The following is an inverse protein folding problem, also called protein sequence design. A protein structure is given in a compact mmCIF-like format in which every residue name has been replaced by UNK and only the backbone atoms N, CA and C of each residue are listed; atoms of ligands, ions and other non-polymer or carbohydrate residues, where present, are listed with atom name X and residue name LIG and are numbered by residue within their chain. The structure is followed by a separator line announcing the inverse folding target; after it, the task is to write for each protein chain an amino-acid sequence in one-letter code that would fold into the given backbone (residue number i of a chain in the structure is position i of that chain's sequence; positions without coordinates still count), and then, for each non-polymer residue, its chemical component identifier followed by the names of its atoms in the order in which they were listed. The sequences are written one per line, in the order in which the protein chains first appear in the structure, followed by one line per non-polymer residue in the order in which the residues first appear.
data_IF_160902301883
#
_entry.id   IF_160902301883
#
_cell.length_a   1.000
_cell.length_b   1.000
_cell.length_c   1.000
_cell.angle_alpha   90.00
_cell.angle_beta   90.00
_cell.angle_gamma   90.00
#
_symmetry.space_group_name_H-M   'P 1'
#
loop_
_entity.id
_entity.type
_entity.pdbx_description
1 polymer ?
#
# COMPACT_ATOMS: atom_id res chain seq x y z
N UNK A 1 -5.25 -16.29 8.77
CA UNK A 1 -4.55 -15.05 8.34
C UNK A 1 -3.55 -15.11 7.36
N UNK A 2 -3.80 -14.55 5.92
CA UNK A 2 -3.01 -14.63 5.50
C UNK A 2 -1.42 -14.36 5.58
N UNK A 3 -0.03 -15.16 5.55
CA UNK A 3 1.09 -14.68 5.81
C UNK A 3 1.80 -13.17 5.44
N UNK A 4 1.43 -12.80 4.36
CA UNK A 4 1.92 -11.74 3.65
C UNK A 4 1.28 -10.40 4.24
N UNK A 5 0.44 -10.15 5.01
CA UNK A 5 -0.78 -9.10 6.02
C UNK A 5 0.45 -8.79 7.28
N UNK A 6 0.62 -10.09 7.51
CA UNK A 6 1.47 -9.51 8.43
C UNK A 6 3.00 -9.33 8.32
N UNK A 7 3.31 -9.91 7.09
CA UNK A 7 5.08 -9.50 6.51
C UNK A 7 4.62 -8.22 6.53
N UNK A 8 3.74 -7.38 5.45
CA UNK A 8 3.51 -6.11 5.51
C UNK A 8 3.28 -5.10 6.54
N UNK A 9 2.73 -5.69 7.31
CA UNK A 9 2.34 -5.37 8.92
C UNK A 9 3.53 -5.08 9.91
N UNK A 10 4.58 -6.04 9.98
CA UNK A 10 5.92 -6.27 10.39
C UNK A 10 6.98 -5.06 9.43
N UNK A 11 6.87 -4.90 8.17
CA UNK A 11 7.23 -4.15 7.47
C UNK A 11 7.45 -2.66 8.04
N UNK A 12 6.28 -1.99 7.66
CA UNK A 12 5.64 -0.52 8.17
C UNK A 12 6.10 -0.57 9.66
N UNK A 13 6.21 -1.74 10.08
CA UNK A 13 6.40 -1.66 11.82
C UNK A 13 7.73 -1.09 12.15
N UNK A 14 8.33 -1.17 11.43
CA UNK A 14 9.84 -1.36 11.74
C UNK A 14 10.55 -2.56 12.33
N UNK A 15 9.81 -4.28 12.03
CA UNK A 15 10.81 -4.76 12.15
C UNK A 15 11.85 -5.30 11.72
N UNK A 16 13.21 -5.71 12.29
CA UNK A 16 14.18 -5.29 11.70
C UNK A 16 14.55 -6.86 11.08
N UNK A 17 14.29 -7.49 11.70
CA UNK A 17 14.16 -8.97 11.45
C UNK A 17 13.76 -9.44 10.53
N UNK A 18 12.34 -8.74 9.91
CA UNK A 18 11.58 -9.30 9.14
C UNK A 18 12.14 -8.36 7.83
N UNK A 19 12.23 -7.11 8.15
CA UNK A 19 12.70 -6.57 7.16
C UNK A 19 14.30 -7.22 6.45
N UNK A 20 15.00 -7.55 7.41
CA UNK A 20 16.28 -8.05 6.82
C UNK A 20 15.98 -9.72 6.21
N UNK A 21 15.13 -10.37 6.30
CA UNK A 21 14.33 -11.66 5.70
C UNK A 21 13.83 -11.07 4.24
N UNK A 22 12.87 -10.46 4.59
CA UNK A 22 12.59 -10.03 3.05
C UNK A 22 13.61 -9.13 1.60
N UNK A 23 14.04 -8.41 2.52
CA UNK A 23 15.21 -7.92 1.20
C UNK A 23 16.69 -8.33 1.09
N UNK A 24 16.51 -9.72 1.15
CA UNK A 24 17.69 -10.46 0.75
C UNK A 24 17.91 -10.83 -0.63
N UNK A 25 16.78 -10.91 -1.22
CA UNK A 25 17.01 -10.63 -2.84
C UNK A 25 16.66 -9.39 -3.35
N UNK A 26 16.74 -8.09 -2.59
CA UNK A 26 16.60 -6.91 -3.15
C UNK A 26 17.99 -6.02 -3.55
N UNK A 27 17.93 -5.27 -4.32
CA UNK A 27 18.68 -4.50 -4.62
C UNK A 27 19.92 -3.90 -3.26
N UNK A 28 20.76 -3.28 -3.34
CA UNK A 28 21.40 -2.67 -2.21
C UNK A 28 20.77 -1.67 -2.28
N UNK A 29 20.40 -0.57 -2.89
CA UNK A 29 19.75 0.62 -3.01
C UNK A 29 18.02 0.44 -2.16
N UNK A 30 17.64 -0.76 -3.01
CA UNK A 30 16.32 -1.05 -2.81
C UNK A 30 16.25 -1.43 -1.17
N UNK A 31 17.15 -2.65 -0.65
CA UNK A 31 17.61 -2.70 0.96
C UNK A 31 17.61 -1.60 1.97
N UNK A 32 18.78 -0.46 1.45
CA UNK A 32 18.77 0.95 2.11
C UNK A 32 17.41 1.31 2.10
N UNK A 33 16.49 1.53 1.16
CA UNK A 33 15.09 2.33 1.42
C UNK A 33 14.46 1.81 2.70
N UNK A 34 14.10 0.29 2.66
CA UNK A 34 13.75 -0.34 3.56
C UNK A 34 14.32 -0.62 5.03
N UNK A 35 15.30 -0.34 5.62
CA UNK A 35 15.85 -0.02 6.82
C UNK A 35 15.60 1.42 7.35
N UNK A 36 15.55 2.17 6.21
CA UNK A 36 15.05 3.56 6.80
C UNK A 36 13.65 3.64 7.71
N UNK A 37 12.71 2.70 7.34
CA UNK A 37 11.30 2.50 8.40
C UNK A 37 11.82 1.90 9.49
N UNK A 38 12.76 1.71 10.08
CA UNK A 38 13.30 1.41 11.44
C UNK A 38 13.26 3.01 12.40
N UNK A 39 14.06 3.44 12.00
CA UNK A 39 13.94 5.24 12.50
C UNK A 39 12.54 5.55 12.61
N UNK A 40 11.71 6.33 11.18
CA UNK A 40 10.40 6.44 11.20
C UNK A 40 9.28 5.33 10.89
N UNK A 41 8.64 4.21 12.09
CA UNK A 41 7.95 2.95 12.09
C UNK A 41 6.32 3.63 11.40
N UNK A 42 5.78 2.80 10.96
CA UNK A 42 4.37 3.27 11.64
C UNK A 42 4.06 2.60 12.61
N UNK A 43 2.87 3.04 13.48
CA UNK A 43 1.99 2.07 14.24
C UNK A 43 1.22 1.72 13.38
N UNK A 44 1.06 -0.10 13.14
CA UNK A 44 0.11 -0.42 12.23
C UNK A 44 -0.98 -1.39 13.16
N UNK A 45 -2.41 -1.10 13.21
CA UNK A 45 -3.12 -2.43 13.56
C UNK A 45 -3.94 -3.17 12.45
N UNK A 46 -4.30 -4.10 12.81
CA UNK A 46 -5.95 -5.05 11.72
C UNK A 46 -6.90 -4.15 11.99
N UNK A 47 -7.39 -3.99 10.89
CA UNK A 47 -8.52 -3.38 10.54
C UNK A 47 -9.56 -4.58 10.78
N UNK A 48 -10.88 -4.45 11.41
CA UNK A 48 -11.72 -5.57 12.06
C UNK A 48 -12.42 -6.36 10.89
N UNK A 49 -12.13 -7.35 10.52
CA UNK A 49 -12.87 -8.33 10.08
C UNK A 49 -13.14 -8.39 8.52
N UNK A 50 -13.49 -9.58 8.20
CA UNK A 50 -13.43 -9.57 6.40
C UNK A 50 -14.97 -8.76 5.89
N UNK A 51 -15.11 -7.46 6.76
CA UNK A 51 -16.90 -7.03 5.91
C UNK A 51 -16.01 -5.56 5.93
N UNK A 52 -14.52 -5.16 6.30
CA UNK A 52 -13.58 -4.21 6.75
C UNK A 52 -13.56 -3.66 4.85
N UNK A 53 -13.28 -2.38 4.88
CA UNK A 53 -13.23 -1.50 3.77
C UNK A 53 -11.29 -1.49 3.69
N UNK A 54 -10.72 -2.06 4.34
CA UNK A 54 -9.16 -2.15 4.52
C UNK A 54 -8.68 -3.48 4.76
N UNK A 55 -7.53 -4.18 4.96
CA UNK A 55 -7.29 -4.93 5.77
C UNK A 55 -6.15 -4.49 6.80
N UNK A 56 -5.56 -3.71 6.84
CA UNK A 56 -4.70 -3.20 7.89
C UNK A 56 -4.71 -1.10 7.66
N UNK A 57 -4.50 -0.47 9.13
CA UNK A 57 -4.58 0.61 9.30
C UNK A 57 -2.85 1.41 9.47
N UNK A 58 -2.55 1.94 9.09
CA UNK A 58 -0.93 2.65 9.58
C UNK A 58 -0.96 3.96 9.66
N UNK A 59 -0.28 4.65 11.38
CA UNK A 59 -0.34 6.07 11.09
C UNK A 59 1.31 6.26 11.54
N UNK A 60 1.54 7.27 11.18
CA UNK A 60 2.77 8.46 11.81
C UNK A 60 2.62 9.50 11.40
N UNK A 61 2.50 10.06 12.90
CA UNK A 61 2.53 11.42 12.75
C UNK A 61 0.97 12.41 12.03
N UNK A 62 1.22 12.70 11.22
CA UNK A 62 0.04 13.48 10.69
C UNK A 62 0.06 12.72 9.54
N UNK A 63 0.23 11.88 9.29
CA UNK A 63 0.14 10.77 8.09
C UNK A 63 -0.71 9.28 8.28
N UNK A 64 -1.97 9.29 8.06
CA UNK A 64 -2.63 7.95 7.60
C UNK A 64 -3.27 7.21 6.94
N UNK A 65 -2.75 5.99 6.51
CA UNK A 65 -3.29 4.58 5.39
C UNK A 65 -4.24 4.11 5.71
N UNK A 66 -5.55 3.74 5.23
CA UNK A 66 -6.06 2.44 4.95
C UNK A 66 -5.42 1.93 4.21
N UNK A 67 -5.35 0.59 4.38
CA UNK A 67 -4.34 -0.19 3.35
C UNK A 67 -5.46 -1.71 2.69
N UNK A 68 -5.52 -1.73 1.46
CA UNK A 68 -6.09 -3.06 1.19
C UNK A 68 -4.71 -3.58 0.80
N UNK A 69 -4.78 -4.82 0.82
CA UNK A 69 -3.49 -5.54 0.82
C UNK A 69 -4.54 -6.79 -0.80
N UNK A 70 -3.35 -6.86 -1.73
CA UNK A 70 -4.09 -7.52 -2.48
C UNK A 70 -2.83 -8.70 -3.17
N UNK A 71 -2.89 -10.39 -2.70
CA UNK A 71 -1.76 -11.06 -3.25
C UNK A 71 -2.23 -11.93 -4.18
N UNK A 72 -1.15 -11.76 -5.57
CA UNK A 72 -1.68 -13.01 -6.97
C UNK A 72 -0.33 -13.49 -7.10
N UNK A 73 -0.07 -15.21 -7.63
CA UNK A 73 0.70 -15.04 -8.63
C UNK A 73 0.95 -14.06 -9.74
N UNK A 74 -0.01 -13.77 -10.73
CA UNK A 74 -0.03 -13.09 -11.70
C UNK A 74 -0.31 -11.54 -11.15
N UNK A 75 0.68 -10.85 -12.39
CA UNK A 75 1.05 -9.05 -12.27
C UNK A 75 -0.38 -8.23 -12.63
N UNK A 76 -1.77 -9.13 -12.98
CA UNK A 76 -2.74 -7.96 -12.82
C UNK A 76 -3.54 -8.14 -12.38
N UNK A 77 -4.78 -7.17 -11.68
CA UNK A 77 -5.98 -7.89 -10.97
C UNK A 77 -6.66 -6.35 -11.92
N UNK A 78 -7.91 -7.03 -12.17
CA UNK A 78 -9.11 -6.08 -12.74
C UNK A 78 -10.41 -6.46 -11.70
N UNK A 79 -10.72 -5.46 -11.06
CA UNK A 79 -11.35 -5.02 -9.74
C UNK A 79 -13.13 -5.62 -10.54
N UNK A 80 -13.59 -5.74 -11.64
CA UNK A 80 -14.56 -6.53 -12.14
C UNK A 80 -14.72 -7.71 -11.93
N UNK A 81 -13.59 -8.57 -12.08
CA UNK A 81 -13.74 -9.72 -11.31
C UNK A 81 -14.15 -10.16 -10.25
N UNK A 82 -14.67 -11.41 -10.04
CA UNK A 82 -15.29 -11.71 -8.81
C UNK A 82 -16.30 -11.20 -8.25
N UNK A 83 -17.58 -11.11 -8.97
CA UNK A 83 -19.01 -10.16 -9.36
C UNK A 83 -18.63 -8.60 -8.79
N UNK A 84 -17.60 -8.09 -9.24
CA UNK A 84 -17.32 -6.32 -8.96
C UNK A 84 -17.32 -6.24 -7.39
N UNK A 85 -17.29 -7.51 -6.49
CA UNK A 85 -17.40 -7.18 -5.26
C UNK A 85 -16.14 -5.78 -4.70
N UNK A 86 -14.71 -6.21 -5.28
CA UNK A 86 -13.55 -5.10 -4.88
C UNK A 86 -14.08 -4.12 -5.47
N UNK A 87 -14.50 -3.90 -7.16
CA UNK A 87 -14.95 -2.39 -7.19
C UNK A 87 -15.60 -1.57 -6.09
N UNK A 88 -16.89 -1.77 -5.84
CA UNK A 88 -17.27 -1.79 -4.49
C UNK A 88 -16.54 -0.92 -3.42
N UNK A 89 -15.64 -2.19 -2.61
CA UNK A 89 -14.94 -1.78 -1.80
C UNK A 89 -13.72 -0.69 -2.07
N UNK A 90 -13.72 -0.32 -3.50
CA UNK A 90 -12.63 0.44 -3.92
C UNK A 90 -13.71 1.85 -3.43
N UNK A 91 -14.76 1.70 -4.09
CA UNK A 91 -15.53 2.82 -4.35
C UNK A 91 -15.96 3.59 -2.89
N UNK A 92 -16.48 2.58 -2.20
CA UNK A 92 -16.75 2.63 -0.46
C UNK A 92 -15.45 2.76 0.35
N UNK A 93 -14.46 2.50 -0.06
CA UNK A 93 -12.87 2.97 0.58
C UNK A 93 -12.63 4.27 0.08
N UNK A 94 -12.95 5.07 -1.02
CA UNK A 94 -12.77 6.57 -1.69
C UNK A 94 -13.20 7.57 -1.20
N UNK A 95 -14.94 7.58 -0.79
CA UNK A 95 -15.38 7.95 -0.01
C UNK A 95 -15.44 7.97 1.07
N UNK A 96 -15.36 7.06 1.82
CA UNK A 96 -14.92 7.14 3.41
C UNK A 96 -13.39 7.88 3.51
N UNK A 97 -12.47 7.80 2.67
CA UNK A 97 -11.44 8.13 2.87
C UNK A 97 -11.04 10.16 2.60
N UNK A 98 -11.76 10.60 1.48
CA UNK A 98 -12.17 11.29 0.98
C UNK A 98 -12.63 12.56 1.91
N UNK A 99 -13.76 11.65 2.68
CA UNK A 99 -14.71 12.63 3.63
C UNK A 99 -13.59 12.84 5.24
N UNK A 100 -12.88 11.97 5.08
CA UNK A 100 -11.91 11.71 6.77
C UNK A 100 -10.75 12.50 6.03
N UNK A 101 -10.12 12.96 5.22
CA UNK A 101 -8.59 13.00 4.66
C UNK A 101 -7.73 12.15 4.97
N UNK A 102 -7.76 10.89 5.17
CA UNK A 102 -7.00 10.03 5.33
C UNK A 102 -6.84 9.20 3.77
N UNK A 103 -5.72 8.28 3.63
CA UNK A 103 -5.14 8.16 2.16
C UNK A 103 -5.74 6.62 2.02
N UNK A 104 -5.99 6.05 1.05
CA UNK A 104 -6.26 4.82 0.93
C UNK A 104 -5.30 4.44 0.23
N UNK A 105 -4.05 3.31 0.30
CA UNK A 105 -3.79 2.56 -0.78
C UNK A 105 -4.05 1.30 -1.07
N UNK A 106 -3.51 0.56 -2.32
CA UNK A 106 -3.50 -0.81 -2.31
C UNK A 106 -2.04 -1.28 -2.37
N UNK A 107 -2.48 -2.11 -1.58
CA UNK A 107 -0.55 -3.14 -1.71
C UNK A 107 -0.85 -4.36 -2.22
N UNK A 108 0.31 -4.12 -3.57
CA UNK A 108 -0.25 -5.23 -4.56
C UNK A 108 1.10 -5.67 -4.23
N UNK A 109 1.37 -7.61 -3.76
CA UNK A 109 2.29 -8.51 -4.02
C UNK A 109 2.34 -9.75 -5.35
N UNK A 110 3.30 -10.33 -5.95
CA UNK A 110 3.37 -11.29 -6.59
C UNK A 110 4.27 -12.27 -5.44
N UNK A 111 3.39 -13.29 -5.38
CA UNK A 111 4.30 -14.38 -4.82
C UNK A 111 5.62 -14.87 -5.86
N UNK A 112 6.32 -15.35 -5.11
CA UNK A 112 7.52 -16.00 -5.72
C UNK A 112 8.84 -15.10 -6.41
N UNK A 113 8.68 -13.35 -6.16
CA UNK A 113 9.42 -12.62 -7.04
C UNK A 113 10.21 -12.32 -6.27
N UNK A 114 11.55 -12.26 -6.84
CA UNK A 114 12.77 -12.03 -6.53
C UNK A 114 13.16 -10.37 -6.51
N UNK A 115 13.28 -10.03 -5.58
CA UNK A 115 13.52 -8.35 -5.13
C UNK A 115 12.35 -7.54 -4.43
N UNK A 116 12.37 -6.28 -4.87
CA UNK A 116 11.19 -6.02 -4.18
C UNK A 116 9.55 -6.25 -5.04
N UNK A 117 9.64 -7.14 -3.73
CA UNK A 117 7.31 -8.21 -4.50
C UNK A 117 6.32 -6.84 -3.97
N UNK A 118 6.28 -6.09 -3.50
CA UNK A 118 5.05 -5.04 -3.06
C UNK A 118 4.95 -3.52 -3.60
N UNK A 119 3.78 -3.66 -4.28
CA UNK A 119 3.49 -2.18 -5.32
C UNK A 119 2.25 -1.69 -4.74
N UNK A 120 3.04 -0.28 -4.32
CA UNK A 120 1.57 0.79 -3.64
C UNK A 120 1.46 1.53 -5.34
N UNK A 121 -0.11 1.52 -4.41
CA UNK A 121 -0.92 2.72 -5.51
C UNK A 121 -2.04 3.05 -4.29
N UNK A 122 -2.26 3.99 -4.40
CA UNK A 122 -3.36 5.02 -4.07
C UNK A 122 -4.52 5.36 -4.72
N UNK A 123 -5.79 5.54 -4.44
CA UNK A 123 -7.01 6.11 -5.04
C UNK A 123 -6.34 7.59 -5.17
N UNK A 124 -7.07 8.42 -6.22
CA UNK A 124 -6.91 9.75 -6.18
C UNK A 124 -8.52 9.98 -5.76
N UNK A 125 -7.73 11.00 -4.22
CA UNK A 125 -8.54 11.40 -3.35
C UNK A 125 -8.96 12.89 -3.33
N UNK A 126 -10.34 13.26 -3.79
CA UNK A 126 -10.30 15.03 -3.35
C UNK A 126 -9.78 15.40 -1.85
N UNK A 127 -10.33 16.35 -2.04
CA UNK A 127 -9.76 17.65 -0.83
C UNK A 127 -8.92 17.21 0.07
N UNK A 128 -7.45 16.45 -0.13
CA UNK A 128 -6.82 16.59 0.62
C UNK A 128 -6.06 17.80 0.88
N UNK A 129 -5.27 17.92 2.00
CA UNK A 129 -4.48 18.78 2.22
C UNK A 129 -3.39 18.18 2.62
N UNK A 130 -1.95 19.72 2.93
CA UNK A 130 -0.81 19.07 3.93
C UNK A 130 -0.34 18.07 3.22
N UNK A 131 0.39 17.26 3.88
CA UNK A 131 1.37 16.26 3.43
C UNK A 131 0.43 15.72 3.05
N UNK A 132 -0.82 15.01 3.20
CA UNK A 132 -1.71 14.23 2.75
C UNK A 132 -1.45 14.16 1.15
N UNK A 133 -1.99 15.57 0.61
CA UNK A 133 -2.21 15.89 -0.50
C UNK A 133 -1.04 15.33 -1.19
N UNK A 134 0.29 16.06 -1.00
CA UNK A 134 1.99 15.65 -1.45
C UNK A 134 2.02 14.30 -1.76
N UNK A 135 1.19 13.29 -0.58
CA UNK A 135 1.96 11.73 -0.49
C UNK A 135 0.74 11.32 -1.55
N UNK A 136 -0.36 11.79 -1.43
CA UNK A 136 -1.28 11.02 -2.78
C UNK A 136 -1.12 11.60 -3.95
N UNK A 137 -0.52 12.17 -4.65
CA UNK A 137 0.28 13.10 -6.29
C UNK A 137 1.20 12.41 -6.17
N UNK A 138 1.88 11.87 -5.15
CA UNK A 138 3.21 10.96 -5.43
C UNK A 138 2.90 9.79 -5.76
N UNK A 139 1.77 9.03 -5.15
CA UNK A 139 2.01 7.61 -5.07
C UNK A 139 1.04 7.71 -6.73
N UNK A 140 1.61 6.37 -7.58
CA UNK A 140 0.69 5.50 -8.65
C UNK A 140 -0.56 5.83 -8.25
N UNK A 141 -1.69 5.88 -9.42
CA UNK A 141 -3.06 5.81 -9.33
C UNK A 141 -3.43 4.83 -9.69
N UNK A 142 -4.33 3.48 -9.02
CA UNK A 142 -5.04 2.65 -9.38
C UNK A 142 -5.82 3.14 -10.79
N UNK A 143 -5.58 2.10 -11.88
CA UNK A 143 -5.62 2.51 -13.34
C UNK A 143 -7.17 2.46 -13.40
N UNK A 144 -7.84 3.12 -14.52
CA UNK A 144 -9.16 2.60 -15.04
C UNK A 144 -9.09 1.97 -16.29
N UNK A 145 -10.07 1.21 -16.59
CA UNK A 145 -10.71 0.83 -17.87
C UNK A 145 -12.01 1.96 -19.01
N UNK A 146 -11.87 1.80 -20.05
CA UNK A 146 -12.58 2.64 -20.90
C UNK A 146 -14.21 2.78 -20.15
N UNK A 147 -14.28 1.68 -19.47
CA UNK A 147 -15.29 1.14 -19.01
C UNK A 147 -15.36 1.59 -17.31
N UNK A 148 -14.50 2.47 -16.97
CA UNK A 148 -14.66 2.51 -15.75
C UNK A 148 -14.10 1.42 -14.52
N UNK A 149 -13.99 0.78 -14.79
CA UNK A 149 -13.43 -0.43 -14.03
C UNK A 149 -12.14 -0.60 -13.80
N UNK A 150 -11.52 -0.58 -11.77
CA UNK A 150 -10.36 -0.20 -11.41
C UNK A 150 -9.80 -2.05 -11.92
N UNK A 151 -8.06 -1.31 -12.13
CA UNK A 151 -7.54 -2.36 -12.66
C UNK A 151 -5.50 -2.32 -11.84
N UNK A 152 -4.87 -3.11 -11.19
CA UNK A 152 -3.84 -3.30 -10.52
C UNK A 152 -2.66 -3.78 -12.11
N UNK A 153 -1.99 -2.64 -12.33
CA UNK A 153 -0.91 -4.01 -12.75
C UNK A 153 0.64 -3.82 -12.11
N UNK A 154 1.09 -4.73 -12.40
CA UNK A 154 2.38 -4.79 -11.10
C UNK A 154 3.72 -4.05 -11.19
N UNK A 155 3.74 -3.87 -12.50
CA UNK A 155 4.67 -3.21 -12.97
C UNK A 155 4.83 -1.74 -12.87
N UNK A 156 3.39 -0.84 -12.96
CA UNK A 156 2.75 0.12 -12.63
C UNK A 156 2.72 0.51 -11.41
N UNK A 157 3.00 -0.06 -10.42
CA UNK A 157 2.99 0.31 -8.85
C UNK A 157 4.43 0.79 -8.25
N UNK A 158 4.21 1.65 -7.33
CA UNK A 158 5.45 2.05 -6.80
C UNK A 158 6.42 1.12 -5.70
N UNK A 159 7.50 0.43 -6.03
CA UNK A 159 8.14 -0.13 -5.27
C UNK A 159 7.93 0.00 -3.91
N UNK A 160 7.57 -1.13 -2.71
CA UNK A 160 8.15 -0.43 -1.69
C UNK A 160 9.09 -0.10 -0.98
N UNK A 161 10.22 -0.74 -1.29
CA UNK A 161 11.30 0.37 -0.86
C UNK A 161 11.20 1.52 -1.41
N UNK A 162 10.79 1.95 -2.31
CA UNK A 162 10.90 3.74 -3.00
C UNK A 162 9.56 4.17 -1.56
N UNK A 163 8.53 3.61 -1.82
CA UNK A 163 7.19 4.52 -0.67
C UNK A 163 8.38 4.74 0.42
N UNK A 164 8.91 3.79 0.98
CA UNK A 164 9.82 3.87 2.29
C UNK A 164 10.28 5.34 2.06
N UNK A 165 11.17 4.79 1.47
CA UNK A 165 12.02 5.90 0.78
C UNK A 165 11.97 7.64 1.01
N UNK A 166 10.83 7.08 0.01
CA UNK A 166 10.01 8.95 0.16
C UNK A 166 9.33 8.88 1.19
N UNK A 167 8.41 8.33 2.10
CA UNK A 167 8.03 8.31 3.07
C UNK A 167 9.01 8.61 3.99
N UNK A 168 10.15 8.49 4.52
CA UNK A 168 11.22 8.48 5.59
C UNK A 168 11.66 10.48 5.32
N UNK A 169 11.57 10.57 4.10
CA UNK A 169 12.12 11.75 3.37
C UNK A 169 11.32 12.86 4.21
N UNK A 170 9.94 12.52 3.87
CA UNK A 170 9.04 13.80 4.20
C UNK A 170 8.81 13.85 5.94
N UNK A 171 9.46 12.97 6.65
CA UNK A 171 9.33 13.58 8.17
C UNK A 171 10.46 14.32 8.50
N UNK A 172 11.12 14.41 7.80
CA UNK A 172 12.54 15.59 8.03
C UNK A 172 11.86 16.96 7.72
#
# INVERSE_FOLDING_TARGET
MSDYERELREILSGNRDVIERVTKSCSEEERENYFKIIDSPFIVVRAAGSLGIADIVAVRGDISFLVEIKVRKGKSILFSHEGGRMQRKADEMLEKCERSKVLPLFAFRVKNYKGDSWRIYSLKVGNLEGRAKIVNERIPKVGKTANGNYHLKWDEGMKLSDFIGYMSALVK
#
